data_IF_173265679397
#
_entry.id   IF_173265679397
#
_cell.length_a   1.000
_cell.length_b   1.000
_cell.length_c   1.000
_cell.angle_alpha   90.00
_cell.angle_beta   90.00
_cell.angle_gamma   90.00
#
_symmetry.space_group_name_H-M   'P 1'
#
loop_
_entity.id
_entity.type
_entity.pdbx_description
1 polymer ?
#
# COMPACT_ATOMS: atom_id res chain seq x y z
N UNK A 1 -39.98 -37.73 31.82
CA UNK A 1 -38.11 -36.79 31.12
C UNK A 1 -37.66 -36.94 29.80
N UNK A 2 -37.90 -36.41 28.75
CA UNK A 2 -36.98 -36.05 27.16
C UNK A 2 -36.53 -34.87 27.16
N UNK A 3 -35.36 -34.65 27.01
CA UNK A 3 -34.32 -33.74 27.02
C UNK A 3 -34.73 -32.71 25.73
N UNK A 4 -34.94 -31.76 25.68
CA UNK A 4 -34.84 -30.64 24.75
C UNK A 4 -33.30 -30.69 24.50
N UNK A 5 -32.84 -30.42 23.11
CA UNK A 5 -31.26 -30.28 22.56
C UNK A 5 -31.38 -28.76 21.98
N UNK A 6 -31.32 -27.84 22.50
CA UNK A 6 -31.07 -26.34 22.18
C UNK A 6 -29.82 -26.48 21.24
N UNK A 7 -30.09 -26.09 20.08
CA UNK A 7 -28.73 -26.10 18.99
C UNK A 7 -28.52 -25.18 19.18
N UNK A 8 -27.22 -24.49 19.79
CA UNK A 8 -26.76 -22.86 19.95
C UNK A 8 -25.87 -23.16 18.60
N UNK A 9 -26.12 -22.25 17.33
CA UNK A 9 -25.64 -22.14 16.23
C UNK A 9 -24.67 -20.75 16.59
N UNK A 10 -23.09 -20.94 16.80
CA UNK A 10 -21.78 -20.47 16.61
C UNK A 10 -21.92 -19.93 15.19
N UNK A 11 -22.19 -18.40 15.85
CA UNK A 11 -21.89 -17.45 14.27
C UNK A 11 -20.37 -17.23 14.63
N UNK A 12 -19.80 -18.19 13.46
CA UNK A 12 -18.19 -17.50 13.28
C UNK A 12 -18.25 -16.52 12.55
N UNK A 13 -18.10 -15.61 13.38
CA UNK A 13 -17.99 -13.55 12.52
C UNK A 13 -16.33 -14.20 12.15
N UNK A 14 -16.71 -14.54 10.82
CA UNK A 14 -15.26 -14.52 9.51
C UNK A 14 -14.08 -13.65 10.14
N UNK A 15 -13.06 -13.69 10.59
CA UNK A 15 -11.80 -12.71 11.02
C UNK A 15 -11.49 -12.26 9.51
N UNK A 16 -12.31 -11.23 9.01
CA UNK A 16 -11.91 -10.49 7.78
C UNK A 16 -10.81 -10.00 7.96
N UNK A 17 -9.69 -10.16 6.53
CA UNK A 17 -8.57 -9.08 6.63
C UNK A 17 -7.25 -9.12 7.16
N UNK A 18 -6.62 -10.30 7.75
CA UNK A 18 -4.96 -10.01 8.29
C UNK A 18 -4.28 -11.06 7.62
N UNK A 19 -4.40 -10.75 6.20
CA UNK A 19 -3.50 -11.81 5.43
C UNK A 19 -2.58 -10.51 4.28
N UNK A 20 -2.93 -9.46 4.10
CA UNK A 20 -2.53 -8.75 2.96
C UNK A 20 -1.24 -8.23 3.08
N UNK A 21 -0.53 -8.47 4.08
CA UNK A 21 0.91 -8.01 4.54
C UNK A 21 2.12 -9.29 4.38
N UNK A 22 1.58 -10.59 4.92
CA UNK A 22 2.62 -11.69 4.91
C UNK A 22 2.45 -12.26 3.80
N UNK A 23 1.29 -11.80 2.85
CA UNK A 23 1.48 -12.57 1.06
C UNK A 23 2.62 -11.40 0.20
N UNK A 24 2.57 -9.89 0.62
CA UNK A 24 3.38 -9.68 -0.05
C UNK A 24 4.75 -9.94 0.82
N UNK A 25 5.40 -9.83 1.99
CA UNK A 25 6.41 -10.23 2.62
C UNK A 25 7.31 -11.35 2.21
N UNK A 26 6.37 -12.62 1.76
CA UNK A 26 6.55 -13.74 1.13
C UNK A 26 7.17 -13.39 -0.16
N UNK A 27 6.30 -12.48 -0.84
CA UNK A 27 6.62 -12.69 -2.69
C UNK A 27 7.93 -11.63 -2.80
N UNK A 28 8.52 -10.92 -1.65
CA UNK A 28 10.05 -9.94 -1.63
C UNK A 28 11.18 -11.15 -1.63
N UNK A 29 10.65 -11.98 -0.53
CA UNK A 29 12.01 -12.99 -0.13
C UNK A 29 11.85 -13.84 -1.17
N UNK A 30 10.85 -13.99 -1.94
CA UNK A 30 10.87 -15.27 -3.24
C UNK A 30 11.55 -14.41 -4.13
N UNK A 31 10.89 -13.40 -4.83
CA UNK A 31 11.26 -12.47 -5.60
C UNK A 31 12.80 -12.25 -5.52
N UNK A 32 13.56 -12.00 -4.54
CA UNK A 32 15.05 -11.39 -4.02
C UNK A 32 15.69 -13.05 -4.40
N UNK A 33 15.18 -14.37 -4.11
CA UNK A 33 15.87 -15.41 -4.35
C UNK A 33 17.37 -15.59 -2.95
N UNK A 34 16.83 -14.57 -2.10
CA UNK A 34 17.92 -13.99 -1.35
C UNK A 34 19.56 -13.75 -1.30
N UNK A 35 19.15 -12.93 -2.62
CA UNK A 35 20.36 -11.91 -3.41
C UNK A 35 21.04 -13.25 -4.01
N UNK A 36 20.99 -14.37 -4.53
CA UNK A 36 21.78 -15.69 -5.09
C UNK A 36 21.85 -15.59 -6.91
N UNK A 37 20.64 -14.57 -7.10
CA UNK A 37 20.56 -14.28 -8.57
C UNK A 37 20.05 -13.62 -9.27
N UNK A 38 20.10 -12.54 -10.09
CA UNK A 38 19.04 -11.26 -10.87
C UNK A 38 17.83 -11.72 -10.51
N UNK A 39 16.65 -11.01 -10.44
CA UNK A 39 15.11 -11.01 -10.40
C UNK A 39 14.98 -11.50 -11.56
N UNK A 40 14.51 -12.72 -11.74
CA UNK A 40 13.58 -12.80 -13.56
C UNK A 40 12.30 -11.97 -14.02
N UNK A 41 12.18 -12.02 -15.10
CA UNK A 41 10.87 -11.07 -15.12
C UNK A 41 9.71 -11.53 -14.45
N UNK A 42 9.32 -13.17 -14.79
CA UNK A 42 8.37 -13.84 -14.05
C UNK A 42 7.89 -13.25 -12.21
N UNK A 43 9.16 -13.39 -11.71
CA UNK A 43 9.24 -13.06 -10.61
C UNK A 43 9.04 -11.25 -9.51
N UNK A 44 9.74 -10.53 -11.03
CA UNK A 44 9.18 -9.17 -10.96
C UNK A 44 7.95 -8.61 -10.93
N UNK A 45 6.93 -9.63 -12.15
CA UNK A 45 5.66 -9.74 -12.04
C UNK A 45 4.92 -10.22 -10.68
N UNK A 46 5.48 -11.34 -10.51
CA UNK A 46 4.77 -11.47 -9.28
C UNK A 46 4.82 -10.54 -7.86
N UNK A 47 5.75 -10.05 -7.81
CA UNK A 47 6.07 -9.04 -7.17
C UNK A 47 4.95 -7.97 -7.25
N UNK A 48 4.95 -7.43 -8.55
CA UNK A 48 4.18 -6.30 -8.54
C UNK A 48 2.63 -6.66 -8.22
N UNK A 49 2.30 -7.98 -8.97
CA UNK A 49 1.14 -8.68 -8.40
C UNK A 49 0.67 -8.32 -6.63
N UNK A 50 1.14 -8.95 -6.26
CA UNK A 50 1.28 -8.90 -4.44
C UNK A 50 1.05 -7.72 -4.21
N UNK A 51 2.30 -6.43 -4.56
CA UNK A 51 2.58 -5.01 -4.44
C UNK A 51 1.36 -4.50 -4.64
N UNK A 52 0.37 -4.88 -5.77
CA UNK A 52 -1.10 -4.05 -6.04
C UNK A 52 -2.18 -4.83 -5.12
N UNK A 53 -2.46 -6.24 -4.91
CA UNK A 53 -2.96 -6.97 -3.86
C UNK A 53 -3.34 -6.39 -2.05
N UNK A 54 -1.86 -6.18 -2.06
CA UNK A 54 -1.45 -5.27 -0.78
C UNK A 54 -2.22 -3.54 -0.69
N UNK A 55 -1.86 -2.94 -1.74
CA UNK A 55 -2.48 -1.20 -1.99
C UNK A 55 -4.24 -1.75 -2.30
N UNK A 56 -4.50 -2.19 -3.10
CA UNK A 56 -6.24 -2.75 -3.21
C UNK A 56 -6.73 -3.38 -1.41
N UNK A 57 -5.87 -4.02 -1.01
CA UNK A 57 -6.48 -4.35 0.45
C UNK A 57 -6.21 -2.67 1.66
N UNK A 58 -5.10 -2.27 1.52
CA UNK A 58 -5.05 -0.63 2.12
C UNK A 58 -6.54 0.33 1.89
N UNK A 59 -6.44 0.15 0.48
CA UNK A 59 -7.26 1.18 -0.20
C UNK A 59 -8.67 0.87 0.00
N UNK A 60 -9.17 -0.38 0.41
CA UNK A 60 -10.77 -0.73 0.66
C UNK A 60 -10.68 -0.33 2.12
N UNK A 61 -9.87 -0.28 3.04
CA UNK A 61 -10.07 -0.03 4.55
C UNK A 61 -10.00 1.35 4.81
N UNK A 62 -9.42 2.24 4.08
CA UNK A 62 -9.67 3.68 4.20
C UNK A 62 -11.46 4.10 3.70
N UNK A 63 -12.03 4.99 4.91
CA UNK A 63 -12.81 5.40 4.55
C UNK A 63 -13.17 6.26 3.87
N UNK A 64 -14.34 6.80 3.26
CA UNK A 64 -14.12 7.82 2.23
C UNK A 64 -14.84 9.32 2.73
N UNK A 65 -14.36 10.23 2.51
CA UNK A 65 -14.78 11.62 2.89
C UNK A 65 -16.45 11.71 1.98
N UNK A 66 -16.98 12.06 2.66
CA UNK A 66 -18.41 12.56 1.72
C UNK A 66 -17.87 13.89 0.76
N UNK A 67 -18.95 13.91 -0.44
CA UNK A 67 -18.78 15.05 -1.18
C UNK A 67 -18.61 16.47 -0.72
N UNK A 68 -19.79 16.66 0.32
CA UNK A 68 -19.66 17.83 1.12
C UNK A 68 -18.32 18.11 2.32
N UNK A 69 -17.32 17.36 2.49
CA UNK A 69 -16.27 17.35 3.07
C UNK A 69 -15.42 17.45 1.96
N UNK A 70 -15.25 16.88 0.73
CA UNK A 70 -14.50 16.92 -0.30
C UNK A 70 -14.52 18.71 -0.50
N UNK A 71 -15.53 19.11 -0.84
CA UNK A 71 -15.72 20.36 -1.38
C UNK A 71 -15.16 21.66 -0.27
N UNK A 72 -15.38 21.31 0.85
CA UNK A 72 -15.02 22.01 2.54
C UNK A 72 -13.62 21.98 1.98
N UNK A 73 -12.64 20.51 1.88
CA UNK A 73 -11.11 20.68 1.98
C UNK A 73 -10.65 21.20 1.30
N UNK A 74 -10.91 21.02 -0.31
CA UNK A 74 -10.55 21.87 -1.38
C UNK A 74 -10.89 23.28 -1.05
N UNK A 75 -12.05 24.36 -0.85
CA UNK A 75 -11.52 25.32 -0.69
C UNK A 75 -10.84 25.98 0.78
N UNK A 76 -10.61 24.98 1.44
CA UNK A 76 -9.89 25.11 2.73
C UNK A 76 -7.92 25.08 2.59
N UNK A 77 -7.86 23.74 1.41
CA UNK A 77 -6.54 23.58 0.72
C UNK A 77 -5.77 24.76 -0.45
N UNK A 78 -7.15 25.58 -0.85
CA UNK A 78 -6.76 26.53 -1.68
C UNK A 78 -6.35 27.73 -1.31
N UNK A 79 -6.24 27.96 0.19
CA UNK A 79 -6.28 29.48 0.85
C UNK A 79 -4.93 29.54 1.06
N UNK A 80 -4.03 31.01 0.97
CA UNK A 80 -2.83 31.39 1.45
C UNK A 80 -2.62 31.92 3.23
N UNK A 81 -3.76 31.91 3.46
CA UNK A 81 -3.55 31.69 5.33
C UNK A 81 -3.35 30.51 5.89
N UNK A 82 -1.61 30.44 6.64
CA UNK A 82 -1.23 29.55 6.78
C UNK A 82 -1.85 28.81 8.10
N UNK A 83 -2.42 30.00 9.07
CA UNK A 83 -3.46 29.48 9.92
C UNK A 83 -4.28 28.58 9.99
N UNK A 84 -5.06 28.64 8.96
CA UNK A 84 -6.33 28.44 8.26
C UNK A 84 -6.03 27.00 7.60
N UNK A 85 -4.77 26.87 7.15
CA UNK A 85 -4.21 25.77 6.78
C UNK A 85 -3.42 24.48 7.25
N UNK A 86 -2.80 25.34 8.72
CA UNK A 86 -2.67 24.46 9.64
C UNK A 86 -3.31 23.85 10.32
N UNK A 87 -4.68 24.40 10.64
CA UNK A 87 -5.67 23.84 11.20
C UNK A 87 -6.09 22.75 10.78
N UNK A 88 -6.61 22.70 9.21
CA UNK A 88 -7.20 21.64 7.96
C UNK A 88 -6.19 20.49 8.30
N UNK A 89 -4.54 20.97 8.29
CA UNK A 89 -3.95 20.00 7.88
C UNK A 89 -3.71 18.44 8.92
N UNK A 90 -4.25 19.27 10.45
CA UNK A 90 -4.41 18.83 11.38
C UNK A 90 -6.20 17.74 11.69
N UNK A 91 -6.86 17.67 10.74
CA UNK A 91 -8.10 17.10 10.95
C UNK A 91 -8.10 15.63 10.14
N UNK A 92 -9.08 15.02 11.14
CA UNK A 92 -9.35 13.48 9.93
C UNK A 92 -10.03 13.25 8.75
N UNK A 93 -10.45 14.15 8.34
CA UNK A 93 -10.74 14.72 7.10
C UNK A 93 -9.88 14.79 6.39
N UNK A 94 -8.73 16.02 6.62
CA UNK A 94 -7.33 16.04 5.43
C UNK A 94 -6.66 14.94 5.75
N UNK A 95 -6.30 13.82 7.01
CA UNK A 95 -5.88 12.46 6.45
C UNK A 95 -6.25 11.61 5.61
N UNK A 96 -8.23 11.16 5.96
CA UNK A 96 -8.53 10.75 5.44
C UNK A 96 -8.40 11.10 4.24
N UNK A 97 -8.32 12.14 3.12
CA UNK A 97 -8.09 12.39 1.94
C UNK A 97 -6.84 11.89 1.49
N UNK A 98 -5.71 12.53 2.31
CA UNK A 98 -4.21 11.96 2.31
C UNK A 98 -3.82 10.71 1.70
N UNK A 99 -4.77 9.61 3.03
CA UNK A 99 -4.27 8.29 2.98
C UNK A 99 -5.54 7.55 1.28
N UNK A 100 -6.68 8.55 1.22
CA UNK A 100 -6.89 8.05 0.02
C UNK A 100 -6.21 7.99 -1.81
N UNK A 101 -5.94 9.52 -1.35
CA UNK A 101 -5.07 9.76 -2.31
C UNK A 101 -3.73 8.97 -2.31
N UNK A 102 -3.03 8.71 -1.29
CA UNK A 102 -1.80 7.65 -2.01
C UNK A 102 -1.97 6.49 -2.03
N UNK A 103 -3.14 5.54 -1.31
CA UNK A 103 -3.57 4.36 -1.57
C UNK A 103 -3.73 4.56 -3.67
N UNK A 104 -4.57 4.94 -4.23
CA UNK A 104 -5.26 4.93 -4.70
C UNK A 104 -4.00 5.28 -5.85
N UNK A 105 -3.22 6.27 -5.71
CA UNK A 105 -2.01 6.15 -6.89
C UNK A 105 -0.74 5.07 -6.22
N UNK A 106 -0.69 4.17 -5.35
CA UNK A 106 -0.14 3.07 -5.73
C UNK A 106 -1.07 1.85 -6.02
N UNK A 107 -2.52 1.59 -6.11
CA UNK A 107 -2.45 0.89 -6.83
C UNK A 107 -2.73 1.09 -8.16
N UNK A 108 -2.55 2.24 -8.41
CA UNK A 108 -2.53 2.82 -10.16
C UNK A 108 -1.07 2.33 -10.57
N UNK A 109 -0.18 2.51 -9.67
CA UNK A 109 1.20 2.12 -10.48
C UNK A 109 1.10 0.82 -10.07
N UNK A 110 1.21 0.45 -9.45
CA UNK A 110 1.00 -1.02 -9.52
C UNK A 110 0.30 -2.06 -10.47
N UNK A 111 -0.75 -1.93 -10.90
CA UNK A 111 -1.74 -1.94 -11.93
C UNK A 111 -0.73 -1.50 -13.26
N UNK A 112 -0.72 -0.54 -13.23
CA UNK A 112 0.37 -0.58 -14.63
C UNK A 112 1.71 -1.15 -14.66
N UNK A 113 2.35 -1.55 -13.75
CA UNK A 113 3.37 -2.67 -14.01
C UNK A 113 3.24 -4.15 -13.87
N UNK A 114 1.79 -4.34 -13.08
CA UNK A 114 1.45 -5.62 -13.23
C UNK A 114 1.08 -6.27 -15.16
N UNK A 115 0.42 -5.05 -15.62
CA UNK A 115 -0.68 -4.92 -16.94
C UNK A 115 0.68 -5.09 -17.79
N UNK A 116 2.07 -4.25 -17.29
CA UNK A 116 2.65 -3.75 -18.88
C UNK A 116 3.97 -4.72 -18.90
N UNK A 117 4.46 -5.05 -17.59
CA UNK A 117 5.44 -6.23 -17.54
C UNK A 117 4.51 -7.39 -18.35
N UNK A 118 5.96 -8.13 -19.09
CA UNK A 118 6.99 -8.11 -19.26
C UNK A 118 7.30 -7.38 -20.85
N UNK A 119 6.09 -6.39 -21.12
CA UNK A 119 6.09 -6.04 -22.86
C UNK A 119 7.25 -4.90 -22.75
N UNK A 120 7.71 -4.19 -22.02
CA UNK A 120 8.37 -2.77 -21.79
C UNK A 120 9.89 -2.83 -22.00
N UNK A 121 10.47 -2.01 -22.44
CA UNK A 121 11.55 -2.13 -22.48
C UNK A 121 12.69 -1.91 -20.88
N UNK A 122 13.61 -2.11 -20.79
CA UNK A 122 14.32 -2.20 -19.88
C UNK A 122 14.36 -1.07 -18.65
N UNK A 123 14.68 0.64 -19.71
CA UNK A 123 14.54 1.64 -19.15
C UNK A 123 13.32 2.13 -18.84
N UNK A 124 11.93 1.71 -19.32
CA UNK A 124 10.48 2.18 -19.23
C UNK A 124 10.33 1.06 -17.90
N UNK A 125 10.97 -0.14 -17.60
CA UNK A 125 10.46 -0.74 -16.60
C UNK A 125 11.32 -0.21 -15.33
N UNK A 126 12.38 0.17 -15.24
CA UNK A 126 12.89 0.58 -14.53
C UNK A 126 12.42 1.84 -13.80
N UNK A 127 11.69 2.91 -15.23
CA UNK A 127 10.70 4.19 -15.06
C UNK A 127 9.39 3.91 -14.06
N UNK A 128 9.13 2.59 -14.30
CA UNK A 128 7.41 2.40 -13.58
C UNK A 128 7.68 1.75 -12.31
N UNK A 129 8.85 1.16 -11.99
CA UNK A 129 9.26 0.48 -10.56
C UNK A 129 9.83 1.55 -9.68
N UNK A 130 10.46 2.83 -9.95
CA UNK A 130 11.24 4.20 -9.50
C UNK A 130 10.25 4.88 -8.96
N UNK A 131 8.90 5.05 -9.89
CA UNK A 131 7.38 5.75 -9.34
C UNK A 131 6.71 4.81 -8.62
N UNK A 132 7.11 4.01 -8.02
CA UNK A 132 6.55 2.61 -6.80
C UNK A 132 6.87 3.40 -5.58
N UNK A 133 8.57 3.58 -5.12
CA UNK A 133 9.33 4.49 -4.14
C UNK A 133 8.49 4.98 -3.38
N UNK A 134 7.81 5.99 -3.95
CA UNK A 134 6.75 6.66 -3.41
C UNK A 134 5.71 6.32 -2.36
N UNK A 135 4.99 4.63 -2.98
CA UNK A 135 4.16 4.43 -1.44
C UNK A 135 5.11 4.20 -0.32
N UNK A 136 6.51 4.03 -0.23
CA UNK A 136 7.53 3.23 0.96
C UNK A 136 8.03 4.13 1.52
N UNK A 137 8.45 5.35 1.01
CA UNK A 137 9.24 6.15 1.30
C UNK A 137 9.28 6.81 2.91
N UNK A 138 7.37 7.10 2.99
CA UNK A 138 7.21 7.57 4.44
C UNK A 138 6.52 6.82 5.25
N UNK A 139 6.73 5.88 5.67
CA UNK A 139 6.22 4.72 6.33
C UNK A 139 5.57 5.24 7.47
N UNK A 140 6.22 6.05 8.84
CA UNK A 140 6.11 7.15 9.57
C UNK A 140 4.97 8.28 9.26
N UNK A 141 4.73 8.59 8.09
CA UNK A 141 4.01 9.43 7.48
C UNK A 141 2.37 8.59 7.56
N UNK A 142 2.33 7.95 7.01
CA UNK A 142 1.21 7.27 6.84
C UNK A 142 0.66 6.58 7.88
N UNK A 143 1.74 6.51 9.05
CA UNK A 143 0.86 6.03 10.72
C UNK A 143 0.44 7.14 11.05
N UNK A 144 1.35 8.27 10.90
CA UNK A 144 0.53 9.71 11.37
C UNK A 144 -0.50 10.19 11.23
N UNK A 145 -1.25 9.69 9.32
CA UNK A 145 -2.31 10.14 9.07
C UNK A 145 -3.21 8.91 9.22
N UNK A 146 -2.50 7.77 9.49
CA UNK A 146 -3.45 6.69 9.96
C UNK A 146 -4.04 6.62 11.88
N UNK A 147 -3.38 7.28 12.11
CA UNK A 147 -3.49 7.81 13.55
C UNK A 147 -4.66 8.75 13.98
N UNK A 148 -4.18 10.37 13.03
CA UNK A 148 -5.06 11.15 12.95
C UNK A 148 -6.61 10.96 12.59
N UNK A 149 -6.52 9.87 11.74
CA UNK A 149 -7.82 9.58 10.82
C UNK A 149 -8.72 8.17 12.01
N UNK A 150 -7.97 8.09 13.07
CA UNK A 150 -8.59 6.84 13.89
C UNK A 150 -8.44 5.67 13.63
N UNK A 151 -7.83 5.91 12.36
CA UNK A 151 -7.75 3.72 12.05
C UNK A 151 -6.32 2.86 12.13
N UNK A 152 -5.43 3.96 13.38
CA UNK A 152 -4.21 2.95 13.89
C UNK A 152 -4.33 3.84 15.48
N UNK A 153 -4.04 3.01 16.30
CA UNK A 153 -2.86 3.69 17.21
C UNK A 153 -2.07 3.78 17.15
N UNK A 154 -1.25 4.37 16.14
CA UNK A 154 0.04 4.88 15.65
C UNK A 154 1.01 3.36 15.75
N UNK A 155 0.88 2.52 16.16
CA UNK A 155 1.74 1.73 15.94
C UNK A 155 1.52 0.43 14.86
N UNK A 156 2.98 -0.26 14.71
CA UNK A 156 3.15 -0.66 13.43
C UNK A 156 2.51 -2.66 13.51
N UNK A 157 1.75 -2.24 14.30
CA UNK A 157 1.41 -3.75 14.85
C UNK A 157 -0.64 -3.75 14.23
N UNK A 158 -0.77 -2.82 13.90
CA UNK A 158 -1.95 -2.67 13.59
C UNK A 158 -2.68 -2.93 12.39
N UNK A 159 -3.76 -2.54 12.00
CA UNK A 159 -4.31 -3.73 11.11
C UNK A 159 -4.06 -3.10 9.52
N UNK A 160 -2.87 -2.15 9.17
CA UNK A 160 -1.98 -1.20 8.37
C UNK A 160 -1.11 -1.72 8.55
N UNK A 161 -0.37 -2.96 8.62
CA UNK A 161 0.93 -3.53 8.29
C UNK A 161 2.28 -2.80 7.57
N UNK A 162 3.00 -1.97 7.92
CA UNK A 162 3.69 -1.31 7.00
C UNK A 162 5.49 -1.53 7.63
N UNK A 163 5.27 -2.64 8.58
CA UNK A 163 6.64 -2.41 9.32
C UNK A 163 7.98 -3.23 8.25
N UNK A 164 7.18 -3.45 6.87
CA UNK A 164 8.43 -3.96 6.18
C UNK A 164 9.04 -2.77 4.84
N UNK A 165 8.12 -1.65 4.56
CA UNK A 165 8.16 -0.58 3.83
C UNK A 165 9.47 -0.58 3.64
N UNK A 166 10.40 -0.26 4.34
CA UNK A 166 11.80 -0.41 4.16
C UNK A 166 12.39 -1.07 3.71
N UNK A 167 12.31 -2.79 3.38
CA UNK A 167 13.01 -3.79 3.02
C UNK A 167 12.02 -3.53 1.61
N UNK A 168 10.94 -3.32 1.31
CA UNK A 168 10.26 -3.15 -0.19
C UNK A 168 11.45 -1.80 -1.12
N UNK A 169 11.37 -0.91 -0.13
CA UNK A 169 12.15 0.45 -0.93
C UNK A 169 13.18 -0.08 -1.32
N UNK A 170 14.47 -0.66 -0.72
CA UNK A 170 15.36 -1.30 -0.76
C UNK A 170 15.68 -2.74 -1.73
N UNK A 171 14.36 -3.00 -1.81
CA UNK A 171 14.46 -4.57 -3.28
C UNK A 171 14.08 -3.72 -4.27
N UNK A 172 13.21 -2.86 -4.32
CA UNK A 172 12.93 -1.96 -5.95
C UNK A 172 14.78 -1.22 -5.95
N UNK A 173 15.35 -0.29 -5.13
CA UNK A 173 16.44 0.09 -5.75
C UNK A 173 17.58 -0.35 -5.49
N UNK A 174 17.66 -1.96 -5.27
CA UNK A 174 18.77 -2.77 -5.07
C UNK A 174 18.75 -3.66 -6.05
N UNK A 175 17.79 -5.02 -5.52
CA UNK A 175 17.76 -5.97 -6.15
C UNK A 175 16.97 -6.03 -7.61
N UNK A 176 15.94 -5.33 -7.33
CA UNK A 176 15.30 -5.35 -8.61
C UNK A 176 15.80 -4.05 -9.69
N UNK A 177 16.39 -2.77 -9.61
CA UNK A 177 17.05 -2.05 -10.67
C UNK A 177 17.98 -2.97 -11.25
N UNK A 178 19.31 -3.73 -10.42
CA UNK A 178 20.04 -3.93 -11.13
C UNK A 178 19.71 -5.07 -11.75
N UNK A 179 18.63 -6.33 -11.36
CA UNK A 179 18.44 -6.71 -12.52
C UNK A 179 17.94 -6.39 -14.09
N UNK A 180 16.99 -5.28 -13.67
CA UNK A 180 16.70 -4.55 -14.91
C UNK A 180 17.62 -4.17 -15.54
N UNK A 181 18.55 -3.25 -15.37
CA UNK A 181 19.64 -3.33 -15.79
C UNK A 181 20.76 -4.27 -16.86
N UNK A 182 20.65 -4.91 -15.81
CA UNK A 182 21.41 -6.41 -16.40
C UNK A 182 20.95 -6.90 -17.65
N UNK A 183 19.42 -7.25 -17.87
CA UNK A 183 18.61 -7.23 -18.91
C UNK A 183 18.64 -6.62 -20.34
N UNK A 184 18.73 -5.24 -19.61
CA UNK A 184 18.61 -4.11 -20.66
C UNK A 184 19.63 -4.10 -21.40
N UNK A 185 21.31 -4.73 -20.84
CA UNK A 185 22.72 -4.92 -21.69
C UNK A 185 22.66 -6.03 -22.65
N UNK A 186 21.61 -7.23 -22.71
CA UNK A 186 21.57 -8.29 -23.30
C UNK A 186 20.89 -7.90 -24.72
#
# INVERSE_FOLDING_TARGET
MKRLVLTLATVLASSSAWSSTTDLDAAVIQATHYARAAMPKEDRRSLANAALAYWESFDKRIPRNSPPVMEWLNKELSTTDSARLSKVLATPEFALWTLAQTSEDCVARFNLIATASPNVSALSELYLWTRTLSCYKSPNDLLTYLKQAGLSNGRWDGPFSIQHFGFYHDTITGSLANAIIEDGRQ
#
